data_IF_940395536098
#
_entry.id   IF_940395536098
#
_cell.length_a   1.000
_cell.length_b   1.000
_cell.length_c   1.000
_cell.angle_alpha   90.00
_cell.angle_beta   90.00
_cell.angle_gamma   90.00
#
_symmetry.space_group_name_H-M   'P 1'
#
loop_
_entity.id
_entity.type
_entity.pdbx_description
1 polymer ?
#
# COMPACT_ATOMS: atom_id res chain seq x y z
N UNK A 1 0.45 7.29 3.29
CA UNK A 1 0.66 8.75 2.53
C UNK A 1 1.89 9.40 3.64
N UNK A 2 2.69 9.88 3.16
CA UNK A 2 3.40 11.49 3.77
C UNK A 2 2.59 12.34 3.22
N UNK A 3 2.44 13.19 4.36
CA UNK A 3 1.89 14.47 4.44
C UNK A 3 3.23 14.81 4.44
N UNK A 4 3.39 16.37 3.02
CA UNK A 4 4.31 16.98 3.24
C UNK A 4 3.74 18.20 4.12
N UNK A 5 4.07 18.40 4.92
CA UNK A 5 3.91 20.01 5.39
C UNK A 5 4.49 21.30 5.04
N UNK A 6 3.80 21.94 3.99
CA UNK A 6 4.49 22.99 3.37
C UNK A 6 5.09 24.15 4.09
N UNK A 7 4.29 23.84 5.42
CA UNK A 7 4.59 25.61 6.24
C UNK A 7 6.25 25.34 6.84
N UNK A 8 6.86 25.00 6.47
CA UNK A 8 8.46 25.14 7.30
C UNK A 8 8.94 24.65 5.87
N UNK A 9 8.97 25.84 4.55
CA UNK A 9 10.10 26.44 4.25
C UNK A 9 11.28 27.05 5.26
N UNK A 10 11.81 26.67 5.87
CA UNK A 10 12.97 27.86 6.71
C UNK A 10 13.07 28.83 5.22
N UNK A 11 12.71 30.07 5.39
CA UNK A 11 12.81 31.45 4.60
C UNK A 11 13.76 31.90 5.62
N UNK A 12 15.33 31.35 4.96
CA UNK A 12 16.42 32.13 4.78
C UNK A 12 17.42 31.13 4.17
N UNK A 13 17.32 32.14 2.73
CA UNK A 13 18.79 31.67 2.14
C UNK A 13 20.04 32.57 3.49
N UNK A 14 20.11 31.39 4.10
CA UNK A 14 21.28 32.16 5.02
C UNK A 14 22.75 32.57 3.71
N UNK A 15 22.99 33.22 3.33
CA UNK A 15 23.92 33.60 2.69
C UNK A 15 25.46 32.99 3.23
N UNK A 16 25.71 32.03 2.24
CA UNK A 16 26.75 31.00 2.42
C UNK A 16 27.90 31.54 1.59
N UNK A 17 27.81 32.79 1.29
CA UNK A 17 29.35 33.49 0.73
C UNK A 17 30.14 33.50 1.89
N UNK A 18 31.19 32.19 1.93
CA UNK A 18 32.20 32.33 3.27
C UNK A 18 32.85 34.16 2.64
N UNK A 19 32.89 34.55 3.61
CA UNK A 19 33.96 36.12 3.84
C UNK A 19 35.64 35.67 3.50
N UNK A 20 35.58 36.30 2.39
CA UNK A 20 37.04 36.46 1.83
C UNK A 20 38.05 37.02 3.13
N UNK A 21 39.53 36.29 2.98
CA UNK A 21 40.36 35.96 3.40
C UNK A 21 40.89 37.41 3.90
N UNK A 22 40.62 38.21 2.60
CA UNK A 22 40.64 39.91 3.07
C UNK A 22 39.90 40.77 3.70
N UNK A 23 38.40 39.98 4.23
CA UNK A 23 37.04 40.33 5.15
C UNK A 23 37.46 40.47 6.07
N UNK A 24 38.09 38.72 6.42
CA UNK A 24 38.79 38.39 7.60
C UNK A 24 39.38 39.23 8.83
N UNK A 25 40.48 39.27 7.56
CA UNK A 25 42.00 40.24 8.22
C UNK A 25 41.46 41.61 9.10
N UNK A 26 39.94 41.86 8.33
CA UNK A 26 39.72 43.62 8.41
C UNK A 26 38.81 43.22 9.81
N UNK A 27 38.34 42.45 10.47
CA UNK A 27 37.26 41.90 11.09
C UNK A 27 38.25 42.35 12.68
N UNK A 28 37.24 42.64 13.79
CA UNK A 28 37.74 42.98 15.69
C UNK A 28 37.51 41.38 15.49
N UNK A 29 38.30 40.79 16.79
CA UNK A 29 38.40 39.89 17.29
C UNK A 29 36.78 39.25 17.70
N UNK A 30 36.56 39.83 18.37
CA UNK A 30 34.38 39.55 18.48
C UNK A 30 33.61 39.59 17.53
N UNK A 31 34.16 39.95 16.43
CA UNK A 31 33.59 40.08 14.76
C UNK A 31 33.93 38.68 14.18
N UNK A 32 35.09 38.30 14.34
CA UNK A 32 35.48 36.87 13.97
C UNK A 32 35.23 35.59 14.43
N UNK A 33 35.28 36.09 15.93
CA UNK A 33 34.72 34.61 16.68
C UNK A 33 33.52 34.55 16.42
N UNK A 34 32.41 35.91 15.97
CA UNK A 34 30.89 35.49 15.53
C UNK A 34 30.51 34.41 14.42
N UNK A 35 31.69 35.05 13.72
CA UNK A 35 31.36 34.37 12.04
C UNK A 35 32.29 33.08 11.78
N UNK A 36 32.88 33.09 13.21
CA UNK A 36 33.68 31.56 13.20
C UNK A 36 32.41 30.66 13.51
N UNK A 37 31.79 30.80 14.47
CA UNK A 37 30.58 30.16 15.44
C UNK A 37 29.35 30.11 14.09
N UNK A 38 29.49 31.13 12.99
CA UNK A 38 28.52 30.70 12.19
C UNK A 38 28.53 29.95 11.23
N UNK A 39 30.04 29.62 10.55
CA UNK A 39 30.30 28.75 9.72
C UNK A 39 30.37 27.75 10.41
N UNK A 40 30.51 27.37 11.59
CA UNK A 40 30.88 26.52 12.52
C UNK A 40 29.54 25.34 12.49
N UNK A 41 28.16 26.20 12.59
CA UNK A 41 26.90 25.35 12.58
C UNK A 41 26.52 25.38 11.78
N UNK A 42 26.67 26.42 10.43
CA UNK A 42 26.22 25.86 8.69
C UNK A 42 27.16 24.67 8.67
N UNK A 43 28.14 24.24 8.69
CA UNK A 43 29.07 22.87 8.23
C UNK A 43 28.67 21.89 9.12
N UNK A 44 27.95 22.05 10.16
CA UNK A 44 27.35 21.14 10.93
C UNK A 44 26.04 20.74 10.57
N UNK A 45 24.90 21.58 10.13
CA UNK A 45 23.84 21.42 9.74
C UNK A 45 24.10 20.54 8.30
N UNK A 46 24.76 21.42 7.87
CA UNK A 46 25.42 20.66 6.05
C UNK A 46 25.29 19.43 6.50
N UNK A 47 26.74 19.05 7.35
CA UNK A 47 26.87 17.48 7.45
C UNK A 47 26.04 16.73 8.03
N UNK A 48 25.24 17.30 9.37
CA UNK A 48 23.85 16.34 9.59
C UNK A 48 22.84 15.78 8.28
N UNK A 49 22.86 17.04 7.35
CA UNK A 49 22.09 16.95 6.38
C UNK A 49 22.15 15.86 5.12
N UNK A 50 23.54 15.92 4.66
CA UNK A 50 24.58 15.22 4.13
C UNK A 50 24.25 13.11 4.70
N UNK A 51 24.58 13.18 6.08
CA UNK A 51 24.43 12.51 6.58
C UNK A 51 22.74 11.43 6.43
N UNK A 52 21.90 12.45 6.74
CA UNK A 52 21.04 12.11 6.49
C UNK A 52 20.22 11.91 4.90
N UNK A 53 20.67 12.11 4.18
CA UNK A 53 20.44 11.87 2.65
C UNK A 53 21.12 10.91 2.33
N UNK A 54 22.58 10.19 2.61
CA UNK A 54 23.13 8.91 3.00
C UNK A 54 22.20 7.84 3.06
N UNK A 55 21.62 7.84 4.02
CA UNK A 55 20.87 7.01 4.73
C UNK A 55 19.48 7.04 3.95
N UNK A 56 18.78 7.50 2.69
CA UNK A 56 17.93 7.75 2.40
C UNK A 56 17.99 6.42 1.61
N UNK A 57 18.85 5.55 0.18
CA UNK A 57 19.02 4.72 -0.78
C UNK A 57 18.62 3.86 0.21
N UNK A 58 18.96 3.45 1.47
CA UNK A 58 19.25 1.89 1.85
C UNK A 58 17.36 2.41 2.54
N UNK A 59 17.11 3.04 3.00
CA UNK A 59 15.57 3.22 3.58
C UNK A 59 14.97 2.95 2.43
N UNK A 60 14.71 3.54 1.22
CA UNK A 60 13.96 3.26 0.12
C UNK A 60 14.47 1.70 -0.64
N UNK A 61 15.54 1.47 -0.05
CA UNK A 61 15.31 -0.34 -0.40
C UNK A 61 14.92 -1.09 0.29
N UNK A 62 14.74 -0.72 1.19
CA UNK A 62 14.05 -1.39 2.39
C UNK A 62 12.56 -1.80 2.12
N UNK A 63 12.07 -0.05 2.33
CA UNK A 63 10.45 0.26 1.89
C UNK A 63 9.87 -0.51 0.51
N UNK A 64 11.18 -1.13 -0.60
CA UNK A 64 10.86 -1.56 -1.53
C UNK A 64 10.25 -2.89 -1.19
N UNK A 65 11.52 -3.25 -0.79
CA UNK A 65 11.63 -4.83 -0.12
C UNK A 65 10.35 -5.25 0.33
N UNK A 66 10.02 -4.43 1.38
CA UNK A 66 8.49 -5.04 2.23
C UNK A 66 7.14 -4.63 0.92
N UNK A 67 7.22 -3.47 0.41
CA UNK A 67 6.06 -3.64 -0.70
C UNK A 67 6.01 -4.54 -1.75
N UNK A 68 7.37 -4.97 -2.36
CA UNK A 68 7.29 -6.24 -3.30
C UNK A 68 6.82 -7.42 -2.45
N UNK A 69 6.93 -7.87 -0.85
CA UNK A 69 7.08 -8.81 -0.66
C UNK A 69 4.90 -9.00 -0.30
N UNK A 70 4.66 -7.42 0.03
CA UNK A 70 3.27 -7.56 0.25
C UNK A 70 2.54 -7.97 -1.22
N UNK A 71 3.02 -7.08 -1.97
CA UNK A 71 2.36 -7.29 -3.54
C UNK A 71 2.55 -8.73 -3.76
N UNK A 72 3.48 -9.80 -3.46
CA UNK A 72 3.52 -11.42 -3.68
C UNK A 72 2.34 -11.91 -2.47
N UNK A 73 2.36 -11.25 -1.95
CA UNK A 73 1.05 -11.92 -1.02
C UNK A 73 -0.39 -11.90 -1.21
N UNK A 74 -0.49 -10.45 -1.72
CA UNK A 74 -1.54 -10.13 -2.41
C UNK A 74 -1.89 -11.18 -3.43
N UNK A 75 -0.94 -10.78 -4.39
CA UNK A 75 -0.85 -11.88 -5.89
C UNK A 75 -1.47 -13.52 -4.99
N UNK A 76 -1.15 -13.92 -4.61
CA UNK A 76 -1.37 -15.02 -3.94
C UNK A 76 -2.72 -15.40 -3.41
N UNK A 77 -2.99 -14.22 -2.14
CA UNK A 77 -4.81 -14.12 -2.11
C UNK A 77 -5.38 -14.24 -3.46
N UNK A 78 -5.36 -13.39 -4.32
CA UNK A 78 -6.19 -13.14 -5.28
C UNK A 78 -6.50 -14.30 -6.43
N UNK A 79 -5.04 -14.63 -6.12
CA UNK A 79 -4.96 -16.11 -6.92
C UNK A 79 -6.05 -17.53 -6.40
N UNK A 80 -6.08 -17.55 -5.22
CA UNK A 80 -6.47 -18.45 -4.11
C UNK A 80 -8.54 -17.94 -4.49
N UNK A 81 -8.75 -16.82 -4.59
CA UNK A 81 -9.71 -16.33 -4.14
C UNK A 81 -10.01 -16.69 -5.53
N UNK A 82 -9.77 -16.38 -6.56
CA UNK A 82 -10.38 -16.72 -8.05
C UNK A 82 -10.69 -18.12 -8.36
N UNK A 83 -9.39 -19.26 -7.92
CA UNK A 83 -9.90 -20.41 -7.60
C UNK A 83 -10.66 -21.00 -6.75
N UNK A 84 -11.14 -20.24 -6.05
CA UNK A 84 -12.27 -21.28 -5.28
C UNK A 84 -13.59 -20.06 -5.58
N UNK A 85 -13.55 -19.30 -6.50
CA UNK A 85 -14.59 -18.35 -6.64
C UNK A 85 -15.24 -19.66 -8.02
N UNK A 86 -14.32 -19.76 -8.97
CA UNK A 86 -14.58 -20.45 -10.18
C UNK A 86 -15.17 -21.98 -9.95
N UNK A 87 -14.50 -22.46 -8.86
CA UNK A 87 -14.89 -23.68 -8.57
C UNK A 87 -16.58 -24.00 -8.01
N UNK A 88 -16.17 -22.70 -7.10
CA UNK A 88 -17.82 -22.69 -6.66
C UNK A 88 -18.93 -22.12 -7.71
N UNK A 89 -18.79 -21.31 -8.25
CA UNK A 89 -19.54 -21.54 -9.67
C UNK A 89 -20.07 -22.72 -10.41
N UNK A 90 -18.92 -23.48 -10.73
CA UNK A 90 -18.98 -24.83 -11.59
C UNK A 90 -19.91 -25.46 -10.88
N UNK A 91 -19.60 -25.41 -9.42
CA UNK A 91 -20.55 -26.47 -8.51
C UNK A 91 -21.97 -25.73 -8.41
N UNK A 92 -22.39 -24.76 -8.73
CA UNK A 92 -23.76 -23.86 -8.35
C UNK A 92 -24.17 -24.04 -9.97
N UNK A 93 -23.20 -24.12 -10.73
CA UNK A 93 -23.84 -24.12 -12.85
C UNK A 93 -24.29 -25.80 -12.79
N UNK A 94 -23.75 -26.77 -12.47
CA UNK A 94 -23.73 -28.15 -11.93
C UNK A 94 -25.40 -28.21 -11.48
N UNK A 95 -25.25 -27.38 -9.82
CA UNK A 95 -26.81 -27.78 -8.98
C UNK A 95 -28.43 -27.27 -10.25
N UNK A 96 -27.64 -25.92 -11.29
CA UNK A 96 -28.94 -24.88 -11.75
C UNK A 96 -29.01 -26.01 -13.00
N UNK A 97 -27.87 -27.07 -13.53
CA UNK A 97 -28.62 -27.58 -14.67
C UNK A 97 -29.64 -28.93 -14.45
N UNK A 98 -29.41 -29.47 -13.35
CA UNK A 98 -29.84 -30.40 -12.56
C UNK A 98 -31.50 -30.45 -12.25
N UNK A 99 -31.57 -28.83 -11.84
CA UNK A 99 -32.82 -28.37 -11.18
C UNK A 99 -33.56 -28.04 -12.73
N UNK A 100 -33.07 -27.48 -13.55
CA UNK A 100 -33.55 -27.40 -15.10
C UNK A 100 -34.07 -28.96 -15.53
N UNK A 101 -33.26 -29.97 -15.55
CA UNK A 101 -33.26 -30.83 -15.92
C UNK A 101 -34.45 -31.80 -15.66
N UNK A 102 -35.16 -31.61 -14.16
CA UNK A 102 -35.89 -31.57 -13.07
C UNK A 102 -37.23 -31.19 -13.74
N UNK A 103 -37.15 -29.51 -13.68
CA UNK A 103 -38.40 -29.08 -14.37
C UNK A 103 -38.98 -29.02 -15.99
N UNK A 104 -37.74 -29.74 -17.07
CA UNK A 104 -37.84 -30.41 -17.78
C UNK A 104 -39.03 -31.10 -17.83
N UNK A 105 -38.20 -32.59 -16.81
CA UNK A 105 -38.92 -33.81 -16.84
C UNK A 105 -40.14 -33.90 -16.02
N UNK A 106 -40.75 -33.10 -15.02
CA UNK A 106 -41.53 -32.54 -14.87
C UNK A 106 -42.42 -32.25 -15.58
N UNK A 107 -42.19 -30.89 -16.74
CA UNK A 107 -42.95 -30.64 -17.85
C UNK A 107 -43.59 -31.94 -18.84
N UNK A 108 -42.87 -32.97 -18.98
CA UNK A 108 -42.70 -33.66 -20.20
C UNK A 108 -43.43 -34.76 -19.34
N UNK A 109 -43.60 -34.98 -18.00
CA UNK A 109 -44.33 -36.38 -17.33
C UNK A 109 -44.93 -35.71 -17.17
N UNK A 110 -45.31 -34.92 -16.44
CA UNK A 110 -46.25 -34.20 -15.64
C UNK A 110 -46.09 -34.62 -14.15
N UNK A 111 -46.98 -33.98 -12.73
CA UNK A 111 -46.49 -34.19 -11.71
C UNK A 111 -47.35 -35.63 -11.56
N UNK A 112 -45.93 -36.91 -10.73
CA UNK A 112 -46.35 -37.94 -10.18
C UNK A 112 -47.95 -38.19 -9.72
N UNK A 113 -48.61 -38.91 -10.51
CA UNK A 113 -50.45 -39.11 -9.43
C UNK A 113 -49.75 -40.07 -8.64
N UNK A 114 -50.22 -39.26 -7.17
CA UNK A 114 -49.95 -39.99 -5.67
C UNK A 114 -50.82 -41.34 -6.45
N UNK A 115 -50.72 -42.59 -5.56
CA UNK A 115 -51.20 -43.90 -6.23
C UNK A 115 -52.99 -43.61 -5.62
N UNK A 116 -54.18 -43.61 -6.33
CA UNK A 116 -55.04 -44.16 -5.96
C UNK A 116 -55.33 -45.09 -5.32
N UNK A 117 -55.41 -45.07 -4.44
CA UNK A 117 -55.15 -46.92 -3.41
C UNK A 117 -55.33 -47.19 -2.43
N UNK A 118 -55.09 -45.72 -1.65
CA UNK A 118 -55.50 -45.72 0.12
C UNK A 118 -57.20 -44.84 0.37
N UNK A 119 -57.80 -45.78 -0.20
CA UNK A 119 -59.19 -46.21 0.20
C UNK A 119 -59.41 -46.65 1.45
N UNK A 120 -58.91 -45.75 2.68
CA UNK A 120 -59.39 -46.28 4.04
C UNK A 120 -60.71 -47.03 3.96
N UNK A 121 -61.07 -48.24 4.14
CA UNK A 121 -61.72 -48.83 4.64
C UNK A 121 -62.19 -48.37 6.11
N UNK A 122 -63.52 -47.54 5.98
CA UNK A 122 -64.08 -46.89 6.78
C UNK A 122 -65.15 -48.36 7.44
N UNK A 123 -64.91 -48.54 8.85
CA UNK A 123 -66.17 -49.56 9.96
C UNK A 123 -67.16 -49.67 8.78
#
# INVERSE_FOLDING_TARGET
MFALRPDKIPSAAVDTEDLSEDDIDTLSDAQYDREMHRIRRAQMEKAKGEAGFASLPEKLRKCRKRVEKYLASVALYEADFKERQETALAARDEEFAKVEKLITDLKVKGPARRPKGSRRLRD
#
